data_IF_647916280120
#
_entry.id   IF_647916280120
#
_cell.length_a   1.000
_cell.length_b   1.000
_cell.length_c   1.000
_cell.angle_alpha   90.00
_cell.angle_beta   90.00
_cell.angle_gamma   90.00
#
_symmetry.space_group_name_H-M   'P 1'
#
loop_
_entity.id
_entity.type
_entity.pdbx_description
1 polymer ?
#
# COMPACT_ATOMS: atom_id res chain seq x y z
N UNK A 1 -51.93 -68.09 -114.95
CA UNK A 1 -50.83 -69.22 -114.85
C UNK A 1 -49.71 -68.51 -113.20
N UNK A 2 -49.98 -69.50 -112.75
CA UNK A 2 -48.73 -69.74 -111.41
C UNK A 2 -48.45 -68.45 -110.20
N UNK A 3 -49.35 -68.42 -108.99
CA UNK A 3 -48.29 -68.82 -108.05
C UNK A 3 -47.94 -67.47 -107.59
N UNK A 4 -47.01 -67.61 -105.78
CA UNK A 4 -47.80 -66.93 -105.07
C UNK A 4 -47.12 -66.08 -103.84
N UNK A 5 -47.27 -65.50 -102.72
CA UNK A 5 -46.91 -64.94 -101.38
C UNK A 5 -46.81 -63.81 -100.83
N UNK A 6 -48.00 -63.28 -99.82
CA UNK A 6 -48.13 -63.88 -98.58
C UNK A 6 -47.35 -63.02 -97.79
N UNK A 7 -47.24 -62.09 -96.45
CA UNK A 7 -46.66 -61.86 -95.40
C UNK A 7 -45.54 -60.99 -95.48
N UNK A 8 -45.67 -59.80 -95.12
CA UNK A 8 -46.18 -59.42 -93.56
C UNK A 8 -46.52 -58.21 -92.87
N UNK A 9 -47.67 -58.39 -92.05
CA UNK A 9 -48.17 -57.56 -91.72
C UNK A 9 -46.69 -57.17 -90.63
N UNK A 10 -47.08 -54.95 -89.82
CA UNK A 10 -46.59 -54.56 -88.71
C UNK A 10 -45.05 -54.94 -88.58
N UNK A 11 -44.55 -53.74 -88.71
CA UNK A 11 -43.62 -52.99 -87.23
C UNK A 11 -42.53 -51.87 -87.91
N UNK A 12 -41.91 -51.17 -87.42
CA UNK A 12 -41.43 -50.75 -87.18
C UNK A 12 -41.90 -49.52 -86.38
N UNK A 13 -42.56 -49.43 -85.01
CA UNK A 13 -43.39 -48.51 -84.17
C UNK A 13 -42.68 -49.08 -82.52
N UNK A 14 -42.33 -50.34 -82.96
CA UNK A 14 -41.45 -50.98 -81.29
C UNK A 14 -40.08 -50.14 -80.81
N UNK A 15 -39.25 -50.20 -82.13
CA UNK A 15 -38.45 -49.53 -81.39
C UNK A 15 -38.03 -48.26 -81.03
N UNK A 16 -38.79 -47.16 -81.95
CA UNK A 16 -38.98 -45.81 -81.21
C UNK A 16 -39.76 -45.48 -79.53
N UNK A 17 -40.37 -46.11 -79.63
CA UNK A 17 -41.09 -46.56 -78.21
C UNK A 17 -39.86 -46.93 -76.82
N UNK A 18 -39.13 -47.58 -76.94
CA UNK A 18 -37.79 -48.35 -76.14
C UNK A 18 -36.82 -47.29 -75.92
N UNK A 19 -36.59 -46.49 -76.95
CA UNK A 19 -35.22 -45.06 -77.34
C UNK A 19 -35.57 -44.45 -76.62
N UNK A 20 -37.13 -43.81 -76.61
CA UNK A 20 -37.57 -42.51 -75.33
C UNK A 20 -37.48 -42.68 -74.27
N UNK A 21 -37.82 -43.79 -73.37
CA UNK A 21 -37.33 -44.13 -72.28
C UNK A 21 -35.95 -44.19 -72.08
N UNK A 22 -35.24 -44.82 -72.58
CA UNK A 22 -33.77 -44.98 -72.25
C UNK A 22 -33.42 -43.58 -72.45
N UNK A 23 -33.61 -42.74 -73.57
CA UNK A 23 -32.86 -41.56 -73.55
C UNK A 23 -33.06 -40.71 -72.07
N UNK A 24 -34.69 -40.37 -72.17
CA UNK A 24 -34.97 -40.08 -70.37
C UNK A 24 -34.09 -41.01 -69.30
N UNK A 25 -34.18 -41.63 -69.45
CA UNK A 25 -33.12 -42.03 -67.93
C UNK A 25 -31.58 -41.71 -67.77
N UNK A 26 -31.24 -41.86 -69.30
CA UNK A 26 -29.63 -41.12 -69.43
C UNK A 26 -30.10 -39.49 -68.71
N UNK A 27 -30.38 -38.95 -69.48
CA UNK A 27 -30.66 -37.38 -69.31
C UNK A 27 -30.95 -37.22 -67.63
N UNK A 28 -31.95 -38.25 -67.26
CA UNK A 28 -31.97 -38.29 -65.48
C UNK A 28 -30.72 -38.43 -65.12
N UNK A 29 -29.93 -39.64 -65.35
CA UNK A 29 -28.90 -39.67 -64.83
C UNK A 29 -27.93 -38.55 -64.80
N UNK A 30 -27.37 -38.32 -66.09
CA UNK A 30 -26.76 -36.82 -66.29
C UNK A 30 -27.51 -35.90 -65.19
N UNK A 31 -28.31 -35.26 -65.30
CA UNK A 31 -29.04 -34.22 -64.64
C UNK A 31 -28.82 -34.55 -63.23
N UNK A 32 -29.11 -35.55 -62.65
CA UNK A 32 -28.97 -36.56 -61.29
C UNK A 32 -27.30 -36.00 -60.75
N UNK A 33 -26.66 -36.41 -61.82
CA UNK A 33 -24.72 -36.56 -61.98
C UNK A 33 -24.32 -34.63 -61.86
N UNK A 34 -25.06 -34.02 -62.50
CA UNK A 34 -24.67 -32.27 -62.72
C UNK A 34 -25.11 -32.00 -61.37
N UNK A 35 -26.13 -32.05 -60.86
CA UNK A 35 -26.71 -31.67 -59.63
C UNK A 35 -25.94 -31.91 -58.50
N UNK A 36 -25.46 -32.99 -58.51
CA UNK A 36 -24.34 -33.51 -57.64
C UNK A 36 -23.24 -33.09 -57.48
N UNK A 37 -22.47 -33.12 -58.61
CA UNK A 37 -21.55 -32.27 -58.90
C UNK A 37 -21.59 -30.74 -58.14
N UNK A 38 -22.36 -29.73 -58.79
CA UNK A 38 -22.90 -28.66 -58.54
C UNK A 38 -23.04 -28.21 -56.79
N UNK A 39 -23.65 -29.72 -56.37
CA UNK A 39 -23.94 -29.38 -54.88
C UNK A 39 -22.55 -29.46 -54.01
N UNK A 40 -21.61 -30.90 -54.70
CA UNK A 40 -20.15 -30.70 -54.06
C UNK A 40 -19.56 -29.53 -53.96
N UNK A 41 -19.62 -29.03 -55.67
CA UNK A 41 -18.56 -27.39 -55.54
C UNK A 41 -19.35 -26.52 -54.82
N UNK A 42 -20.43 -26.54 -54.50
CA UNK A 42 -21.09 -25.57 -53.38
C UNK A 42 -20.58 -25.55 -51.77
N UNK A 43 -20.74 -27.15 -51.63
CA UNK A 43 -20.04 -27.53 -49.99
C UNK A 43 -18.66 -27.28 -50.09
N UNK A 44 -18.32 -27.78 -50.83
CA UNK A 44 -16.66 -27.48 -51.06
C UNK A 44 -16.11 -25.83 -51.00
N UNK A 45 -16.56 -25.02 -51.61
CA UNK A 45 -17.02 -23.72 -51.21
C UNK A 45 -17.49 -23.13 -49.86
N UNK A 46 -18.20 -23.38 -49.30
CA UNK A 46 -18.65 -23.29 -47.97
C UNK A 46 -17.33 -23.36 -47.10
N UNK A 47 -17.24 -24.60 -46.90
CA UNK A 47 -15.84 -25.25 -46.34
C UNK A 47 -14.76 -24.25 -46.45
N UNK A 48 -14.71 -23.56 -47.79
CA UNK A 48 -13.28 -23.21 -47.89
C UNK A 48 -13.40 -21.88 -47.22
N UNK A 49 -14.40 -21.26 -47.31
CA UNK A 49 -15.38 -19.43 -46.67
C UNK A 49 -14.78 -19.94 -44.98
N UNK A 50 -15.33 -20.85 -44.57
CA UNK A 50 -15.76 -21.11 -43.03
C UNK A 50 -13.66 -21.24 -42.60
N UNK A 51 -13.18 -22.16 -43.40
CA UNK A 51 -11.69 -22.58 -42.63
C UNK A 51 -11.01 -20.58 -43.02
N UNK A 52 -11.27 -20.01 -43.98
CA UNK A 52 -10.38 -18.40 -44.27
C UNK A 52 -11.03 -17.96 -43.36
N UNK A 53 -12.62 -18.44 -42.77
CA UNK A 53 -12.69 -17.04 -41.53
C UNK A 53 -11.98 -17.82 -40.15
N UNK A 54 -12.13 -18.70 -40.46
CA UNK A 54 -11.37 -19.44 -39.00
C UNK A 54 -9.77 -19.13 -39.01
N UNK A 55 -9.27 -19.00 -39.81
CA UNK A 55 -7.70 -19.11 -40.26
C UNK A 55 -7.56 -17.43 -40.01
N UNK A 56 -8.42 -16.35 -40.47
CA UNK A 56 -8.69 -14.82 -39.95
C UNK A 56 -8.75 -14.58 -38.78
N UNK A 57 -9.70 -15.17 -37.99
CA UNK A 57 -9.76 -15.37 -36.66
C UNK A 57 -8.82 -15.88 -35.46
N UNK A 58 -7.74 -16.89 -36.07
CA UNK A 58 -6.77 -17.31 -35.27
C UNK A 58 -5.50 -16.03 -35.52
N UNK A 59 -5.23 -16.12 -36.86
CA UNK A 59 -4.13 -14.86 -37.17
C UNK A 59 -4.10 -13.51 -36.07
N UNK A 60 -5.71 -13.07 -36.14
CA UNK A 60 -6.23 -11.85 -35.37
C UNK A 60 -5.86 -12.16 -34.14
N UNK A 61 -6.20 -13.09 -33.44
CA UNK A 61 -5.82 -13.45 -32.26
C UNK A 61 -4.88 -13.58 -31.97
N UNK A 62 -3.91 -13.86 -32.51
CA UNK A 62 -2.24 -14.28 -32.36
C UNK A 62 -1.59 -13.00 -32.31
N UNK A 63 -2.17 -11.93 -33.36
CA UNK A 63 -1.61 -10.63 -33.44
C UNK A 63 -2.34 -9.95 -32.18
N UNK A 64 -3.50 -10.42 -31.51
CA UNK A 64 -3.84 -9.71 -30.46
C UNK A 64 -3.21 -9.76 -29.46
N UNK A 65 -2.70 -11.03 -29.38
CA UNK A 65 -2.05 -11.33 -27.62
C UNK A 65 -0.50 -10.90 -27.82
N UNK A 66 -0.04 -10.81 -29.25
CA UNK A 66 1.27 -10.51 -29.63
C UNK A 66 1.30 -8.39 -29.00
N UNK A 67 0.02 -7.77 -29.57
CA UNK A 67 0.16 -6.37 -29.39
C UNK A 67 -0.22 -6.21 -27.81
N UNK A 68 -0.81 -7.34 -26.85
CA UNK A 68 -0.79 -6.96 -25.40
C UNK A 68 0.39 -7.13 -24.99
N UNK A 69 1.15 -8.35 -25.11
CA UNK A 69 2.14 -8.76 -24.25
C UNK A 69 3.10 -7.40 -25.20
N UNK A 70 3.34 -6.92 -25.75
CA UNK A 70 4.12 -5.68 -26.52
C UNK A 70 3.86 -4.65 -26.32
N UNK A 71 2.94 -3.80 -26.28
CA UNK A 71 1.99 -2.74 -25.92
C UNK A 71 1.63 -2.27 -24.98
N UNK A 72 0.14 -3.20 -24.71
CA UNK A 72 -0.68 -2.87 -23.83
C UNK A 72 -0.24 -2.83 -22.46
N UNK A 73 0.54 -4.49 -22.31
CA UNK A 73 1.06 -4.64 -20.84
C UNK A 73 2.00 -3.52 -20.20
N UNK A 74 3.16 -3.46 -21.04
CA UNK A 74 4.43 -2.40 -20.77
C UNK A 74 3.57 -1.10 -20.49
N UNK A 75 2.79 -0.15 -21.61
CA UNK A 75 1.90 0.89 -21.16
C UNK A 75 0.96 0.65 -19.89
N UNK A 76 0.11 -0.14 -19.54
CA UNK A 76 -0.03 -0.29 -17.91
C UNK A 76 0.76 -0.63 -17.13
N UNK A 77 1.87 -0.96 -17.02
CA UNK A 77 2.78 -1.15 -15.94
C UNK A 77 3.36 0.54 -15.97
N UNK A 78 3.68 0.68 -17.39
CA UNK A 78 4.09 2.43 -16.79
C UNK A 78 2.91 3.39 -16.12
N UNK A 79 2.03 2.96 -16.53
CA UNK A 79 0.82 3.63 -16.41
C UNK A 79 0.98 3.96 -14.48
N UNK A 80 0.42 2.72 -14.17
CA UNK A 80 0.76 2.00 -12.52
C UNK A 80 2.00 2.60 -11.78
N UNK A 81 3.16 2.30 -12.31
CA UNK A 81 4.61 3.07 -11.79
C UNK A 81 4.57 4.48 -11.42
N UNK A 82 4.21 4.82 -12.85
CA UNK A 82 4.05 6.53 -12.69
C UNK A 82 2.77 7.56 -12.37
N UNK A 83 1.69 6.56 -12.03
CA UNK A 83 0.94 7.41 -11.46
C UNK A 83 0.25 8.08 -12.16
N UNK A 84 0.73 8.02 -13.53
CA UNK A 84 -0.13 9.01 -14.89
C UNK A 84 -1.22 8.25 -15.43
N UNK A 85 -1.88 8.71 -15.09
CA UNK A 85 -3.61 8.30 -15.59
C UNK A 85 -4.35 8.27 -17.11
N UNK A 86 -3.67 9.34 -17.25
CA UNK A 86 -3.55 9.81 -18.59
C UNK A 86 -2.50 9.26 -19.71
N UNK A 87 -1.97 8.09 -19.11
CA UNK A 87 -1.24 7.23 -19.84
C UNK A 87 -2.01 6.30 -21.10
N UNK A 88 -2.91 6.97 -22.37
CA UNK A 88 -3.49 5.55 -22.64
C UNK A 88 -3.03 4.57 -23.38
N UNK A 89 -3.67 3.44 -22.77
CA UNK A 89 -3.33 2.11 -22.78
C UNK A 89 -3.63 2.17 -24.39
N UNK A 90 -2.78 1.55 -24.78
CA UNK A 90 -3.42 1.12 -26.23
C UNK A 90 -4.55 0.38 -26.73
N UNK A 91 -5.74 0.84 -27.42
CA UNK A 91 -7.02 -0.14 -27.83
C UNK A 91 -6.44 -1.40 -28.26
N UNK A 92 -7.76 -2.74 -28.43
CA UNK A 92 -7.70 -3.38 -29.16
C UNK A 92 -7.23 -3.44 -31.01
N UNK A 93 -6.58 -4.31 -31.62
CA UNK A 93 -6.30 -4.35 -33.00
C UNK A 93 -7.18 -4.35 -33.84
N UNK A 94 -7.96 -5.37 -33.49
CA UNK A 94 -8.81 -6.08 -34.57
C UNK A 94 -9.94 -6.22 -33.49
N UNK A 95 -11.06 -4.71 -34.48
CA UNK A 95 -12.45 -4.49 -34.29
C UNK A 95 -13.55 -5.98 -34.16
N UNK A 96 -13.40 -6.43 -34.94
CA UNK A 96 -14.45 -7.46 -35.03
C UNK A 96 -14.10 -8.40 -34.10
N UNK A 97 -13.03 -8.36 -33.17
CA UNK A 97 -12.70 -9.67 -31.56
C UNK A 97 -13.56 -8.84 -30.74
N UNK A 98 -14.46 -7.92 -31.21
CA UNK A 98 -15.17 -7.12 -29.53
C UNK A 98 -16.29 -8.06 -29.16
N UNK A 99 -17.22 -8.46 -30.42
CA UNK A 99 -18.11 -9.54 -29.99
C UNK A 99 -17.54 -10.81 -29.81
N UNK A 100 -16.35 -10.90 -29.40
CA UNK A 100 -15.84 -12.50 -28.65
C UNK A 100 -15.33 -12.09 -27.84
N UNK A 101 -14.78 -13.87 -27.08
CA UNK A 101 -14.35 -13.62 -24.92
C UNK A 101 -13.41 -12.61 -25.45
N UNK A 102 -11.95 -12.58 -26.33
CA UNK A 102 -11.08 -12.25 -26.04
C UNK A 102 -10.75 -11.04 -25.74
N UNK A 103 -11.54 -10.13 -25.75
CA UNK A 103 -11.89 -8.54 -24.39
C UNK A 103 -12.09 -9.02 -23.11
N UNK A 104 -12.51 -9.96 -22.95
CA UNK A 104 -13.04 -10.29 -21.80
C UNK A 104 -11.29 -10.43 -20.78
N UNK A 105 -10.61 -11.78 -21.78
CA UNK A 105 -9.50 -12.35 -21.24
C UNK A 105 -8.24 -11.26 -21.55
N UNK A 106 -8.47 -10.78 -22.47
CA UNK A 106 -7.66 -9.06 -22.19
C UNK A 106 -7.68 -8.47 -20.70
N UNK A 107 -8.88 -7.68 -20.56
CA UNK A 107 -8.84 -7.47 -19.28
C UNK A 107 -8.89 -8.24 -18.23
N UNK A 108 -9.52 -9.12 -17.99
CA UNK A 108 -8.46 -10.14 -16.86
C UNK A 108 -6.86 -10.26 -16.79
N UNK A 109 -6.45 -10.30 -17.62
CA UNK A 109 -4.78 -10.42 -17.63
C UNK A 109 -4.50 -8.56 -17.34
N UNK A 110 -5.04 -7.89 -17.47
CA UNK A 110 -5.14 -6.13 -17.21
C UNK A 110 -5.13 -6.36 -15.68
N UNK A 111 -6.26 -6.92 -15.24
CA UNK A 111 -6.72 -6.82 -13.73
C UNK A 111 -6.01 -7.66 -13.17
N UNK A 112 -4.98 -8.98 -13.12
CA UNK A 112 -4.46 -9.37 -12.77
C UNK A 112 -3.03 -8.87 -12.42
N UNK A 113 -2.72 -8.00 -13.83
CA UNK A 113 -1.17 -7.10 -13.94
C UNK A 113 -1.14 -6.33 -12.83
N UNK A 114 -2.55 -5.48 -12.75
CA UNK A 114 -2.71 -4.30 -11.84
C UNK A 114 -2.81 -4.66 -10.53
N UNK A 115 -3.24 -5.68 -10.01
CA UNK A 115 -2.99 -6.38 -8.87
C UNK A 115 -2.02 -7.10 -8.12
N UNK A 116 -1.06 -7.37 -8.98
CA UNK A 116 0.50 -8.32 -9.22
C UNK A 116 1.02 -6.84 -9.10
N UNK A 117 0.82 -6.03 -9.60
CA UNK A 117 1.96 -4.64 -9.32
C UNK A 117 1.77 -4.02 -8.14
N UNK A 118 0.59 -3.85 -7.58
CA UNK A 118 0.23 -3.37 -6.54
C UNK A 118 0.30 -4.01 -5.40
N UNK A 119 0.67 -5.49 -5.52
CA UNK A 119 1.42 -6.37 -4.47
C UNK A 119 2.27 -6.48 -4.55
N UNK A 120 3.40 -6.27 -5.45
CA UNK A 120 4.78 -6.11 -5.69
C UNK A 120 5.38 -4.51 -5.00
N UNK A 121 4.32 -3.86 -5.22
CA UNK A 121 4.89 -2.17 -4.99
C UNK A 121 4.51 -2.08 -3.09
N UNK A 122 3.51 -2.47 -2.61
CA UNK A 122 2.84 -2.70 -1.07
C UNK A 122 4.07 -3.75 -0.70
N UNK A 123 4.90 -4.74 -0.60
CA UNK A 123 5.64 -5.73 -0.50
C UNK A 123 7.31 -5.05 -0.23
N UNK A 124 7.69 -4.33 -1.84
CA UNK A 124 9.01 -3.29 -1.38
C UNK A 124 8.53 -2.02 -0.62
N UNK A 125 7.32 -1.80 -0.78
CA UNK A 125 7.26 -0.41 0.43
C UNK A 125 7.15 -0.83 1.69
N UNK A 126 6.99 -1.92 1.99
CA UNK A 126 6.93 -2.44 3.64
C UNK A 126 8.32 -3.20 3.44
N UNK A 127 8.89 -3.62 3.31
CA UNK A 127 10.24 -3.43 2.96
C UNK A 127 11.51 -2.52 3.46
N UNK A 128 10.74 -1.47 3.20
CA UNK A 128 11.47 0.09 2.74
C UNK A 128 11.55 -0.04 4.12
N UNK A 129 9.84 0.15 4.56
CA UNK A 129 9.69 0.61 6.02
C UNK A 129 10.35 -0.21 7.11
N UNK A 130 10.51 -1.53 7.02
CA UNK A 130 11.27 -2.54 7.86
C UNK A 130 12.84 -2.13 7.86
N UNK A 131 13.53 -1.79 7.08
CA UNK A 131 14.99 -1.56 6.69
C UNK A 131 15.08 -0.41 7.38
N UNK A 132 14.25 0.51 6.91
CA UNK A 132 14.48 2.16 7.78
C UNK A 132 14.16 2.19 9.06
N UNK A 133 13.11 0.90 9.76
CA UNK A 133 12.82 1.19 10.95
C UNK A 133 14.29 0.45 11.78
N UNK A 134 14.64 -0.41 11.35
CA UNK A 134 15.77 -1.32 11.39
C UNK A 134 16.93 0.14 11.64
N UNK A 135 17.29 0.99 10.97
CA UNK A 135 18.25 1.46 10.99
C UNK A 135 17.94 2.76 11.91
N UNK A 136 16.77 2.85 11.96
CA UNK A 136 16.72 4.20 13.03
C UNK A 136 16.20 3.80 14.31
N UNK A 137 16.11 2.41 14.41
CA UNK A 137 16.04 1.78 16.05
C UNK A 137 17.69 1.92 16.53
N UNK A 138 18.57 1.39 15.88
CA UNK A 138 19.64 1.38 16.06
C UNK A 138 20.71 2.72 16.13
N UNK A 139 19.73 3.76 15.15
CA UNK A 139 21.03 5.24 15.36
C UNK A 139 19.94 5.34 16.67
N UNK A 140 18.89 4.92 17.13
CA UNK A 140 18.46 5.78 18.73
C UNK A 140 18.93 5.40 19.66
N UNK A 141 19.26 4.40 19.39
CA UNK A 141 20.28 3.30 20.92
C UNK A 141 21.44 4.00 20.71
N UNK A 142 21.94 4.56 19.67
CA UNK A 142 23.41 5.27 19.94
C UNK A 142 23.87 6.47 20.23
N UNK A 143 22.23 7.23 19.72
CA UNK A 143 22.19 8.33 20.38
C UNK A 143 21.90 8.60 21.54
N UNK A 144 21.03 7.83 22.27
CA UNK A 144 20.45 7.71 23.64
C UNK A 144 21.48 7.36 24.40
N UNK A 145 22.65 6.29 24.00
CA UNK A 145 23.92 6.03 24.69
C UNK A 145 24.80 7.35 24.98
N UNK A 146 24.80 8.02 23.83
CA UNK A 146 25.17 9.16 23.21
C UNK A 146 24.95 10.26 24.44
N UNK A 147 23.49 10.82 24.51
CA UNK A 147 23.09 11.33 25.42
C UNK A 147 23.01 10.84 26.97
N UNK A 148 23.12 9.75 27.35
CA UNK A 148 23.70 9.48 28.59
C UNK A 148 25.20 9.32 29.42
N UNK A 149 26.05 9.42 28.14
CA UNK A 149 26.78 9.84 28.87
C UNK A 149 27.45 11.79 28.48
N UNK A 150 26.68 12.32 27.79
CA UNK A 150 26.82 13.78 27.26
C UNK A 150 26.10 14.42 29.45
N UNK A 151 24.97 13.88 29.61
CA UNK A 151 24.91 13.61 31.07
C UNK A 151 25.40 13.59 32.27
N UNK A 152 25.86 12.20 31.91
CA UNK A 152 26.70 11.83 33.31
C UNK A 152 28.46 12.81 33.36
N UNK A 153 28.75 13.41 31.87
CA UNK A 153 29.80 14.12 31.90
C UNK A 153 29.47 15.52 32.42
N UNK A 154 28.58 16.20 31.88
CA UNK A 154 27.51 17.48 32.32
C UNK A 154 27.74 17.42 34.03
N UNK A 155 27.24 16.28 34.93
CA UNK A 155 27.26 16.24 36.03
C UNK A 155 28.35 15.83 37.19
N UNK A 156 29.39 15.53 36.09
CA UNK A 156 31.24 15.55 36.77
C UNK A 156 31.63 16.84 37.13
N UNK A 157 31.38 17.94 36.46
CA UNK A 157 31.82 19.69 36.45
C UNK A 157 30.64 20.21 37.17
N UNK A 158 31.29 21.59 37.61
CA UNK A 158 30.63 22.66 37.89
C UNK A 158 29.65 23.25 36.76
N UNK A 159 28.60 24.23 36.40
CA UNK A 159 28.08 24.61 35.24
C UNK A 159 28.94 25.59 34.94
N UNK A 160 30.37 25.85 34.96
CA UNK A 160 31.12 27.29 34.57
C UNK A 160 32.14 26.67 33.93
N UNK A 161 32.45 27.25 32.88
CA UNK A 161 34.05 26.70 31.80
C UNK A 161 33.23 26.32 30.02
N UNK A 162 34.22 26.35 29.54
CA UNK A 162 34.16 26.38 27.95
C UNK A 162 33.83 24.95 27.45
N UNK A 163 34.38 23.79 28.72
CA UNK A 163 34.16 22.20 28.48
C UNK A 163 32.78 22.27 28.86
N UNK A 164 31.98 22.81 29.62
CA UNK A 164 30.56 22.54 29.80
C UNK A 164 29.70 23.11 28.61
N UNK A 165 29.99 24.06 28.64
CA UNK A 165 29.39 24.87 27.31
C UNK A 165 29.57 24.35 26.21
N UNK A 166 30.92 23.58 25.64
CA UNK A 166 30.44 22.45 24.89
C UNK A 166 30.04 21.49 24.61
N UNK A 167 29.50 20.79 25.87
CA UNK A 167 29.03 19.64 26.26
C UNK A 167 27.60 20.10 25.86
N UNK A 168 27.18 20.97 26.42
CA UNK A 168 25.57 21.72 26.29
C UNK A 168 25.15 21.97 24.86
N UNK A 169 26.38 22.54 24.05
CA UNK A 169 26.02 22.33 22.45
C UNK A 169 25.95 21.05 21.88
N UNK A 170 26.95 20.06 22.29
CA UNK A 170 26.80 18.66 21.63
C UNK A 170 25.65 18.23 22.14
N UNK A 171 24.78 18.21 23.35
CA UNK A 171 23.71 17.63 24.35
C UNK A 171 22.72 18.06 22.53
N UNK A 172 22.86 19.62 22.75
CA UNK A 172 21.46 20.20 21.85
C UNK A 172 21.32 19.42 20.44
N UNK A 173 22.75 19.45 19.90
CA UNK A 173 22.97 18.34 18.23
C UNK A 173 22.27 16.53 18.49
N UNK A 174 22.57 16.11 19.57
CA UNK A 174 22.33 14.96 20.24
C UNK A 174 20.66 14.75 19.66
N UNK A 175 19.98 15.70 20.58
CA UNK A 175 18.79 15.85 21.09
C UNK A 175 17.67 15.76 19.45
N UNK A 176 18.79 16.75 19.04
CA UNK A 176 17.95 17.03 17.11
C UNK A 176 18.45 15.83 16.38
N UNK A 177 19.33 14.96 16.88
CA UNK A 177 19.37 13.61 16.08
C UNK A 177 18.60 12.76 16.09
N UNK A 178 18.15 12.69 17.60
CA UNK A 178 17.03 12.25 18.19
C UNK A 178 16.10 11.84 17.57
N UNK A 179 15.10 13.33 17.64
CA UNK A 179 14.52 13.93 17.06
C UNK A 179 13.91 13.70 15.45
N UNK A 180 15.31 13.82 14.79
CA UNK A 180 15.31 13.28 13.28
C UNK A 180 15.02 11.68 13.43
N UNK A 181 15.83 10.99 14.02
CA UNK A 181 15.62 9.41 14.18
C UNK A 181 14.32 9.51 14.58
N UNK A 182 13.44 9.99 15.44
CA UNK A 182 12.11 9.79 16.07
C UNK A 182 11.07 10.33 14.78
N UNK A 183 11.19 10.87 13.63
CA UNK A 183 10.49 11.17 12.81
C UNK A 183 10.69 10.18 11.17
N UNK A 184 11.32 9.87 11.52
CA UNK A 184 11.49 8.63 10.11
C UNK A 184 11.02 7.21 10.56
N UNK A 185 11.09 6.74 12.19
CA UNK A 185 10.80 5.92 13.08
C UNK A 185 9.04 6.01 12.72
N UNK A 186 8.51 7.44 12.98
CA UNK A 186 7.13 7.29 12.98
C UNK A 186 6.69 7.41 11.33
N UNK A 187 7.49 7.72 10.64
CA UNK A 187 7.01 7.55 9.44
C UNK A 187 7.36 6.14 8.86
N UNK A 188 7.89 5.21 9.43
CA UNK A 188 8.40 3.85 8.72
C UNK A 188 7.28 3.29 9.66
N UNK A 189 6.19 3.84 10.50
CA UNK A 189 5.92 2.44 11.13
C UNK A 189 5.61 2.75 12.52
N UNK A 190 6.55 2.83 13.16
CA UNK A 190 6.76 2.66 14.70
C UNK A 190 5.97 4.02 15.31
N UNK A 191 5.57 3.56 16.58
CA UNK A 191 5.47 4.46 17.58
C UNK A 191 6.04 5.64 18.16
N UNK A 192 6.04 7.06 18.38
CA UNK A 192 6.49 8.38 18.19
C UNK A 192 7.64 7.68 20.12
N UNK A 193 7.36 7.00 20.58
CA UNK A 193 8.43 7.19 21.88
C UNK A 193 7.46 6.68 23.42
N UNK A 194 7.73 6.72 23.99
CA UNK A 194 7.18 6.31 25.64
C UNK A 194 6.46 6.77 25.79
N UNK A 195 5.05 6.34 26.68
CA UNK A 195 4.12 6.80 26.87
C UNK A 195 4.39 7.71 28.28
N UNK A 196 3.61 8.91 28.69
CA UNK A 196 3.64 9.98 29.21
C UNK A 196 3.33 10.04 30.69
N UNK A 197 3.59 10.80 31.32
CA UNK A 197 2.44 10.84 32.26
C UNK A 197 1.14 12.09 31.77
N UNK A 198 -0.01 12.26 32.03
CA UNK A 198 -0.53 13.36 32.06
C UNK A 198 0.04 14.30 32.10
N UNK A 199 0.30 15.67 31.10
CA UNK A 199 0.74 16.73 30.72
C UNK A 199 -0.02 17.88 30.44
N UNK A 200 0.33 19.04 31.22
CA UNK A 200 -0.45 20.50 31.03
C UNK A 200 -0.04 20.74 29.35
N UNK A 201 -0.75 21.45 28.94
CA UNK A 201 -0.54 21.99 27.46
C UNK A 201 0.29 23.18 27.39
N UNK A 202 0.77 23.94 28.63
CA UNK A 202 2.15 24.45 29.06
C UNK A 202 3.21 23.56 28.88
N UNK A 203 3.03 22.65 29.25
CA UNK A 203 4.38 21.28 29.53
C UNK A 203 4.52 21.06 28.27
N UNK A 204 3.52 20.74 27.43
CA UNK A 204 3.98 20.31 26.08
C UNK A 204 4.25 21.21 25.08
N UNK A 205 3.75 22.54 25.18
CA UNK A 205 4.43 23.59 24.39
C UNK A 205 6.35 23.80 24.32
N UNK A 206 6.08 23.55 25.79
CA UNK A 206 7.91 23.90 26.37
C UNK A 206 8.51 22.98 26.19
N UNK A 207 7.75 21.61 26.26
CA UNK A 207 9.00 20.52 25.79
C UNK A 207 9.42 20.45 24.30
N UNK A 208 8.06 20.91 23.02
CA UNK A 208 7.99 21.27 21.79
C UNK A 208 8.86 22.44 21.60
N UNK A 209 8.65 23.03 22.25
CA UNK A 209 10.24 24.67 21.94
C UNK A 209 11.66 24.40 22.59
N UNK A 210 11.61 23.44 23.66
CA UNK A 210 13.05 22.92 23.78
C UNK A 210 13.64 21.94 22.93
N UNK A 211 12.66 21.05 21.66
CA UNK A 211 13.27 20.29 20.53
C UNK A 211 14.02 21.28 19.48
N UNK A 212 13.66 22.58 19.46
CA UNK A 212 14.10 22.82 17.96
C UNK A 212 15.14 24.02 18.23
N UNK A 213 15.79 24.44 17.44
CA UNK A 213 16.97 24.78 17.22
C UNK A 213 17.07 26.11 17.89
N UNK A 214 15.98 26.89 17.90
CA UNK A 214 15.73 28.47 17.49
C UNK A 214 14.85 28.66 18.65
N UNK A 215 14.95 27.92 19.61
CA UNK A 215 14.13 27.89 20.68
C UNK A 215 13.36 29.21 21.37
N UNK A 216 14.28 30.17 21.54
CA UNK A 216 14.47 31.56 21.85
C UNK A 216 13.81 32.75 21.28
N UNK A 217 13.32 32.16 19.67
CA UNK A 217 12.44 32.99 19.00
C UNK A 217 11.12 32.62 19.15
N UNK A 218 10.79 31.66 19.81
CA UNK A 218 9.37 30.83 20.48
C UNK A 218 8.94 31.86 21.41
N UNK A 219 7.92 32.94 21.09
CA UNK A 219 7.36 33.40 22.40
C UNK A 219 5.72 32.70 22.65
N UNK A 220 5.47 32.51 23.80
CA UNK A 220 4.08 31.67 24.15
C UNK A 220 3.00 32.15 25.29
N UNK A 221 1.84 32.31 24.88
CA UNK A 221 1.41 33.40 25.89
C UNK A 221 -0.17 32.39 26.11
N UNK A 222 -0.78 31.97 27.25
CA UNK A 222 -1.90 31.60 27.35
C UNK A 222 -2.51 32.26 28.45
N UNK A 223 -4.00 31.95 28.48
CA UNK A 223 -4.62 31.82 29.82
C UNK A 223 -4.44 31.31 31.12
N UNK A 224 -4.77 31.33 32.26
CA UNK A 224 -3.94 30.43 32.97
C UNK A 224 -5.10 29.14 33.19
N UNK A 225 -6.03 29.14 33.38
CA UNK A 225 -7.18 27.92 33.10
C UNK A 225 -6.91 26.91 31.63
N UNK A 226 -6.26 27.60 30.52
CA UNK A 226 -6.05 26.74 29.15
C UNK A 226 -4.63 26.84 29.14
N UNK A 227 -3.95 26.88 29.78
CA UNK A 227 -2.09 26.67 30.04
C UNK A 227 -1.68 25.27 30.91
N UNK A 228 -3.02 25.64 32.05
CA UNK A 228 -3.09 24.39 33.23
C UNK A 228 -3.48 23.17 32.37
N UNK A 229 -4.71 22.73 31.56
CA UNK A 229 -5.45 21.85 31.00
C UNK A 229 -4.57 20.41 31.00
N UNK A 230 -4.70 19.38 31.69
CA UNK A 230 -3.72 18.34 31.48
C UNK A 230 -4.69 18.02 30.00
N UNK A 231 -3.48 17.03 29.17
CA UNK A 231 -3.81 16.26 28.47
C UNK A 231 -3.74 15.21 28.86
N UNK A 232 -4.08 13.67 28.31
CA UNK A 232 -3.76 12.40 28.48
C UNK A 232 -2.51 11.84 27.63
N UNK A 233 -1.91 11.00 28.47
CA UNK A 233 -0.50 10.83 28.62
C UNK A 233 -0.43 9.82 27.62
N UNK A 234 -1.10 9.50 26.91
CA UNK A 234 -1.53 8.71 25.39
C UNK A 234 -1.50 9.26 24.60
N UNK A 235 -1.25 10.38 24.41
CA UNK A 235 -1.41 11.64 23.28
C UNK A 235 -0.32 12.56 23.52
N UNK A 236 0.41 12.68 24.67
CA UNK A 236 1.39 14.23 25.25
C UNK A 236 2.56 13.91 24.16
N UNK A 237 3.58 12.73 23.75
CA UNK A 237 4.18 12.62 23.10
C UNK A 237 3.94 12.68 21.36
N UNK A 238 2.64 12.12 21.14
CA UNK A 238 2.17 12.44 19.76
C UNK A 238 2.25 13.56 19.46
N UNK A 239 1.53 15.09 20.52
CA UNK A 239 0.84 16.06 20.31
C UNK A 239 2.41 16.57 20.20
N UNK A 240 3.21 16.49 21.63
CA UNK A 240 4.97 17.37 21.78
C UNK A 240 5.40 17.17 20.07
N UNK A 241 5.55 16.18 19.56
CA UNK A 241 6.23 15.72 18.24
C UNK A 241 5.55 16.86 17.22
N UNK A 242 4.37 16.40 17.17
CA UNK A 242 3.54 17.29 15.97
C UNK A 242 3.78 19.05 16.05
N UNK A 243 3.55 19.32 17.38
CA UNK A 243 4.28 20.80 18.10
C UNK A 243 5.51 21.01 17.65
N UNK A 244 6.33 20.63 17.68
CA UNK A 244 8.05 20.42 17.57
C UNK A 244 7.78 20.91 15.93
N UNK A 245 7.62 19.74 15.42
CA UNK A 245 7.77 20.09 13.57
C UNK A 245 6.73 21.14 13.34
N UNK A 246 5.55 21.59 13.72
CA UNK A 246 5.03 22.91 13.31
C UNK A 246 6.05 23.93 13.91
N UNK A 247 6.50 23.93 15.07
CA UNK A 247 7.62 25.23 15.23
C UNK A 247 8.52 24.88 14.89
N UNK A 248 9.40 23.87 14.62
CA UNK A 248 10.91 23.72 13.44
C UNK A 248 10.60 24.65 12.02
N UNK A 249 9.16 24.13 11.54
CA UNK A 249 9.20 24.70 9.63
C UNK A 249 8.78 26.48 10.47
N UNK A 250 8.03 26.95 11.30
CA UNK A 250 7.71 28.39 11.50
C UNK A 250 8.72 29.03 11.84
N UNK A 251 9.71 28.42 12.52
CA UNK A 251 11.08 29.00 12.72
C UNK A 251 12.52 29.12 11.63
N UNK A 252 11.95 27.65 10.81
CA UNK A 252 12.84 28.04 9.62
C UNK A 252 12.79 28.55 8.57
N UNK A 253 11.29 29.03 8.59
CA UNK A 253 10.97 29.86 7.04
C UNK A 253 10.20 31.29 7.43
N UNK A 254 10.58 31.81 9.12
CA UNK A 254 10.82 33.11 9.37
C UNK A 254 11.98 33.53 10.15
N UNK A 255 12.33 34.94 9.75
CA UNK A 255 13.50 35.36 10.46
C UNK A 255 12.82 36.61 12.03
N UNK A 256 11.67 36.66 12.10
CA UNK A 256 10.55 37.49 12.98
C UNK A 256 10.42 36.23 14.34
N UNK A 257 10.34 36.27 15.19
CA UNK A 257 9.48 35.47 16.67
C UNK A 257 8.49 34.82 15.63
N UNK A 258 8.57 33.76 16.10
CA UNK A 258 7.03 32.76 16.11
C UNK A 258 6.14 33.30 17.52
N UNK A 259 5.31 33.46 17.49
CA UNK A 259 4.10 33.62 18.35
C UNK A 259 3.39 31.88 18.38
N UNK A 260 3.16 31.86 19.74
CA UNK A 260 2.48 30.50 20.22
C UNK A 260 1.24 30.75 20.75
N UNK A 261 0.00 30.06 20.72
CA UNK A 261 -0.97 30.83 22.29
C UNK A 261 -1.70 29.56 22.01
N UNK A 262 -2.88 29.32 23.31
CA UNK A 262 -3.57 27.99 23.49
C UNK A 262 -5.05 28.83 23.76
N UNK A 263 -6.19 28.30 23.42
CA UNK A 263 -7.39 28.75 23.29
C UNK A 263 -8.54 27.83 24.08
N UNK A 264 -9.56 27.61 24.62
CA UNK A 264 -10.82 26.71 24.86
C UNK A 264 -11.60 27.16 23.40
N UNK A 265 -11.78 25.92 23.37
CA UNK A 265 -12.99 25.97 21.80
C UNK A 265 -14.31 24.96 23.11
N UNK A 266 -15.95 25.38 21.83
CA UNK A 266 -16.71 24.13 22.84
C UNK A 266 -16.58 23.57 22.89
N UNK A 267 -15.50 22.62 21.53
CA UNK A 267 -15.66 20.58 21.99
C UNK A 267 -14.21 20.78 22.32
N UNK A 268 -13.00 21.59 22.62
CA UNK A 268 -11.78 20.82 22.95
C UNK A 268 -11.05 22.20 23.10
N UNK A 269 -9.68 21.82 22.74
CA UNK A 269 -8.42 23.28 22.83
C UNK A 269 -7.56 23.38 21.53
N UNK A 270 -7.02 24.34 21.19
CA UNK A 270 -6.27 25.14 20.11
C UNK A 270 -4.98 25.42 20.56
N UNK A 271 -4.03 24.46 19.57
CA UNK A 271 -2.58 25.35 19.95
C UNK A 271 -2.16 26.09 18.63
N UNK A 272 -2.55 26.97 18.56
CA UNK A 272 -2.05 28.03 17.54
C UNK A 272 -0.44 28.43 17.31
N UNK A 273 0.20 27.82 16.18
CA UNK A 273 1.55 28.92 15.77
C UNK A 273 1.33 29.63 14.89
N UNK A 274 1.89 30.88 14.87
CA UNK A 274 1.55 31.57 13.87
C UNK A 274 3.00 32.49 13.21
N UNK A 275 3.78 32.58 12.55
CA UNK A 275 4.28 32.90 11.77
C UNK A 275 4.30 34.32 11.39
N UNK A 276 5.74 35.23 10.43
CA UNK A 276 5.16 35.84 9.64
C UNK A 276 6.56 35.84 8.61
N UNK A 277 6.80 34.83 8.31
CA UNK A 277 7.47 34.49 7.11
C UNK A 277 6.95 34.42 5.95
N UNK A 278 7.57 33.57 4.80
CA UNK A 278 7.39 33.85 3.45
C UNK A 278 6.19 33.32 2.62
N UNK A 279 5.21 32.56 4.01
CA UNK A 279 3.94 31.98 3.61
C UNK A 279 4.16 30.80 3.01
N UNK A 280 3.15 29.85 2.11
CA UNK A 280 2.41 29.06 1.65
C UNK A 280 1.77 29.82 -0.13
N UNK A 281 1.90 29.13 -1.02
CA UNK A 281 1.26 29.61 -2.09
C UNK A 281 0.77 28.44 -2.24
N UNK A 282 -0.82 28.31 -3.67
CA UNK A 282 -1.87 27.94 -3.44
C UNK A 282 -1.69 26.32 -3.47
N UNK A 283 -0.38 26.15 -3.97
CA UNK A 283 -0.10 24.64 -4.51
C UNK A 283 0.79 24.00 -3.49
N UNK A 284 1.72 24.95 -2.22
CA UNK A 284 2.26 24.29 -1.56
C UNK A 284 0.99 23.91 -0.26
N UNK A 285 0.04 25.06 -0.35
CA UNK A 285 -0.76 24.90 0.84
C UNK A 285 -1.68 23.66 0.42
N UNK A 286 -2.41 23.33 -0.79
CA UNK A 286 -3.46 22.19 -0.51
C UNK A 286 -2.05 20.70 -0.86
N UNK A 287 -1.03 20.70 -1.18
CA UNK A 287 0.08 19.87 -0.79
C UNK A 287 -0.22 19.48 0.99
N UNK A 288 0.47 20.48 1.59
CA UNK A 288 0.40 20.08 3.13
C UNK A 288 -0.97 19.94 3.70
N UNK A 289 -2.00 20.51 2.92
CA UNK A 289 -3.35 20.20 3.29
C UNK A 289 -3.56 18.49 3.69
N UNK A 290 -3.22 18.25 2.14
CA UNK A 290 -3.12 16.58 1.69
C UNK A 290 -2.39 15.64 2.66
N UNK A 291 -1.41 16.17 2.94
CA UNK A 291 -0.44 15.36 4.14
C UNK A 291 -0.99 15.56 4.95
N UNK A 292 -1.25 16.55 5.82
CA UNK A 292 -2.17 16.55 7.41
C UNK A 292 -3.17 15.69 7.56
N UNK A 293 -4.30 15.41 6.05
CA UNK A 293 -5.41 15.16 6.51
C UNK A 293 -5.45 13.70 6.26
N UNK A 294 -3.93 12.97 5.66
CA UNK A 294 -3.88 11.47 5.21
C UNK A 294 -3.48 10.95 6.48
N UNK A 295 -3.58 9.36 6.51
CA UNK A 295 -2.79 8.40 7.19
C UNK A 295 -1.28 8.35 6.73
N UNK A 296 -0.10 9.42 6.31
CA UNK A 296 1.35 9.01 5.38
C UNK A 296 1.98 7.98 6.22
N UNK A 297 2.40 6.80 5.09
CA UNK A 297 3.12 5.90 5.05
C UNK A 297 4.75 6.45 4.70
N UNK A 298 5.69 5.82 4.80
CA UNK A 298 6.67 6.19 4.10
C UNK A 298 6.27 5.56 3.11
N UNK A 299 6.70 5.96 1.83
CA UNK A 299 6.88 5.69 0.62
C UNK A 299 8.18 6.23 0.17
N UNK A 300 8.75 5.02 -1.02
CA UNK A 300 10.08 5.55 -1.77
C UNK A 300 10.19 6.92 -2.10
N UNK A 301 8.79 6.84 -2.61
CA UNK A 301 8.61 8.76 -3.23
C UNK A 301 8.83 9.98 -2.16
N UNK A 302 8.55 9.38 -1.27
CA UNK A 302 8.21 10.57 0.05
C UNK A 302 10.18 11.15 0.74
N UNK A 303 11.01 9.85 0.75
CA UNK A 303 12.22 9.99 1.21
C UNK A 303 12.71 10.70 0.02
N UNK A 304 12.22 11.70 -0.96
CA UNK A 304 13.27 12.27 -1.78
C UNK A 304 13.23 13.66 -1.74
N UNK A 305 12.29 14.45 -0.50
CA UNK A 305 12.37 15.71 -0.29
C UNK A 305 12.02 15.29 1.24
N UNK A 306 13.49 15.78 2.49
CA UNK A 306 13.29 15.63 3.52
C UNK A 306 12.38 17.24 4.03
N UNK A 307 12.55 18.12 3.90
CA UNK A 307 11.85 19.25 3.86
C UNK A 307 10.17 18.65 3.81
N UNK A 308 9.77 18.12 3.57
CA UNK A 308 8.23 17.65 3.55
C UNK A 308 7.75 17.04 4.18
N UNK A 309 8.64 15.95 5.29
CA UNK A 309 8.83 15.11 6.25
C UNK A 309 7.48 15.55 6.92
N UNK A 310 7.98 16.45 7.60
CA UNK A 310 7.25 17.53 8.69
C UNK A 310 5.88 17.42 8.95
N UNK A 311 4.94 17.73 7.65
CA UNK A 311 3.31 17.71 7.58
C UNK A 311 2.85 16.34 7.57
N UNK A 312 4.09 15.15 6.48
CA UNK A 312 3.66 14.16 6.83
C UNK A 312 4.07 13.23 8.24
N UNK A 313 4.90 13.67 9.25
CA UNK A 313 4.86 13.25 10.63
C UNK A 313 3.45 13.82 11.16
N UNK A 314 3.44 14.92 11.15
CA UNK A 314 2.16 15.92 11.71
C UNK A 314 0.65 14.86 11.36
N UNK A 315 0.73 14.82 9.94
CA UNK A 315 -0.68 14.10 9.55
C UNK A 315 -0.85 12.70 10.02
N UNK A 316 0.26 12.36 9.90
CA UNK A 316 -0.10 10.64 10.45
C UNK A 316 -0.12 10.91 12.04
N UNK A 317 0.32 11.34 12.79
CA UNK A 317 0.43 11.65 14.34
C UNK A 317 -1.21 12.08 14.27
N UNK A 318 -2.11 12.76 14.02
CA UNK A 318 -3.01 13.23 14.31
C UNK A 318 -3.65 12.39 13.68
N UNK A 319 -3.60 11.50 12.64
CA UNK A 319 -4.77 10.36 12.49
C UNK A 319 -4.81 9.38 13.55
N UNK A 320 -3.41 9.30 14.01
CA UNK A 320 -3.37 7.67 14.69
C UNK A 320 -4.12 8.00 15.79
N UNK A 321 -3.76 9.60 16.42
CA UNK A 321 -4.04 10.06 18.06
C UNK A 321 -5.54 10.92 18.17
N UNK A 322 -6.11 11.00 16.91
CA UNK A 322 -7.47 11.48 16.73
C UNK A 322 -7.23 12.71 17.07
N UNK A 323 -6.46 13.63 16.99
CA UNK A 323 -6.29 15.23 16.94
C UNK A 323 -6.12 15.72 15.70
N UNK A 324 -6.31 17.09 15.28
CA UNK A 324 -6.46 17.91 14.02
C UNK A 324 -5.46 18.76 13.92
N UNK A 325 -4.63 18.74 12.45
CA UNK A 325 -4.18 20.26 12.39
C UNK A 325 -4.22 20.71 10.89
N UNK A 326 -4.25 21.79 10.80
CA UNK A 326 -4.80 22.77 9.54
C UNK A 326 -4.03 24.01 9.57
N UNK A 327 -3.29 24.28 8.53
CA UNK A 327 -2.43 25.47 7.91
C UNK A 327 -3.74 26.17 6.69
N UNK A 328 -4.71 25.90 6.98
CA UNK A 328 -5.13 27.02 5.53
C UNK A 328 -5.54 28.04 6.29
N UNK A 329 -5.73 28.67 7.32
CA UNK A 329 -5.84 29.92 7.55
C UNK A 329 -4.29 31.10 7.59
N UNK A 330 -4.65 32.19 6.75
CA UNK A 330 -3.74 32.86 6.14
C UNK A 330 -3.13 33.05 8.02
N UNK A 331 -1.62 33.63 8.51
CA UNK A 331 -1.32 34.57 9.23
C UNK A 331 -1.27 35.96 9.36
N UNK A 332 -2.20 36.65 10.70
CA UNK A 332 -2.09 37.54 10.12
C UNK A 332 -0.96 38.80 9.72
N UNK A 333 0.76 38.33 10.31
CA UNK A 333 1.40 38.49 9.61
C UNK A 333 2.21 38.48 8.25
N UNK A 334 1.20 37.90 7.56
CA UNK A 334 1.41 37.05 6.06
C UNK A 334 2.22 35.80 5.83
N UNK A 335 2.90 35.39 6.94
CA UNK A 335 3.29 33.71 6.71
C UNK A 335 2.01 32.93 7.08
N UNK A 336 3.05 31.97 7.80
CA UNK A 336 1.59 30.49 7.89
C UNK A 336 1.24 30.46 9.43
N UNK A 337 -0.34 30.09 9.65
CA UNK A 337 -1.09 29.83 10.71
C UNK A 337 -1.42 28.30 10.55
N UNK A 338 -0.51 28.28 12.07
CA UNK A 338 -0.84 26.22 11.83
C UNK A 338 -1.77 26.58 13.24
N UNK A 339 -3.05 25.53 13.18
CA UNK A 339 -4.21 25.49 14.36
C UNK A 339 -3.89 23.89 14.59
N UNK A 340 -3.27 22.99 15.84
CA UNK A 340 -3.20 22.08 16.78
C UNK A 340 -4.63 22.07 17.41
N UNK A 341 -5.48 21.23 16.72
CA UNK A 341 -6.65 20.87 17.79
C UNK A 341 -6.64 19.77 18.24
N UNK A 342 -7.03 19.72 19.99
CA UNK A 342 -7.60 18.87 20.63
C UNK A 342 -8.95 18.30 21.26
N UNK A 343 -9.38 17.44 20.37
CA UNK A 343 -11.15 17.44 21.20
C UNK A 343 -11.17 17.15 22.43
N UNK A 344 -11.83 17.38 23.45
CA UNK A 344 -12.01 17.13 24.87
C UNK A 344 -11.63 15.52 25.12
N UNK A 345 -12.02 14.59 24.36
CA UNK A 345 -11.86 13.47 24.66
C UNK A 345 -9.96 13.08 25.02
N UNK A 346 -9.49 13.72 24.65
CA UNK A 346 -7.69 13.59 24.70
C UNK A 346 -7.67 14.67 26.21
N UNK A 347 -8.39 15.12 27.02
CA UNK A 347 -8.20 15.58 27.99
C UNK A 347 -7.78 14.45 28.93
N UNK A 348 -6.78 14.90 29.69
CA UNK A 348 -6.56 13.43 31.02
C UNK A 348 -6.96 14.72 32.04
N UNK A 349 -6.90 13.97 33.27
CA UNK A 349 -7.12 14.69 35.05
C UNK A 349 -5.46 14.57 35.07
N UNK A 350 -5.31 15.93 36.04
CA UNK A 350 -3.77 15.81 36.77
C UNK A 350 -3.38 14.39 37.31
N UNK A 351 -2.59 14.13 36.99
CA UNK A 351 -1.63 12.54 37.48
C UNK A 351 -2.15 12.74 38.62
N UNK A 352 -2.75 11.59 39.42
CA UNK A 352 -2.95 10.73 40.92
C UNK A 352 -1.51 11.31 41.15
N UNK A 353 -1.14 11.86 42.18
CA UNK A 353 0.19 11.65 43.28
C UNK A 353 0.92 9.83 43.16
N UNK A 354 0.71 9.32 42.47
CA UNK A 354 0.85 8.06 42.50
C UNK A 354 2.61 8.19 42.72
N UNK A 355 3.23 7.30 44.07
CA UNK A 355 4.20 7.23 44.39
C UNK A 355 5.19 6.95 43.49
N UNK A 356 5.91 7.64 42.70
CA UNK A 356 7.07 6.58 42.10
C UNK A 356 7.10 5.36 41.89
N UNK A 357 7.28 4.49 40.81
CA UNK A 357 7.10 2.94 40.72
C UNK A 357 8.77 2.71 41.77
N UNK A 358 8.55 2.42 42.76
CA UNK A 358 9.43 1.94 43.35
C UNK A 358 10.55 0.82 42.02
N UNK A 359 12.11 1.33 42.21
CA UNK A 359 12.87 0.71 41.49
C UNK A 359 12.43 -1.09 41.94
N UNK A 360 12.07 -1.61 41.22
CA UNK A 360 11.36 -3.01 40.77
C UNK A 360 12.92 -3.42 41.22
N UNK A 361 13.03 -3.80 42.33
CA UNK A 361 14.41 -4.75 42.97
C UNK A 361 14.91 -5.73 41.82
N UNK A 362 16.14 -4.95 40.85
CA UNK A 362 17.06 -5.56 40.36
C UNK A 362 17.78 -6.27 41.42
N UNK A 363 18.11 -7.37 40.92
CA UNK A 363 18.44 -8.17 41.99
C UNK A 363 20.07 -7.74 42.68
N UNK A 364 19.28 -7.53 44.26
CA UNK A 364 20.26 -6.86 45.22
C UNK A 364 20.84 -8.63 45.11
N UNK A 365 22.52 -8.14 45.05
CA UNK A 365 23.41 -9.26 45.11
C UNK A 365 23.43 -10.06 46.26
N UNK A 366 22.92 -10.94 46.61
CA UNK A 366 22.34 -11.87 47.67
C UNK A 366 23.41 -11.68 48.24
N UNK A 367 23.31 -10.66 49.85
CA UNK A 367 24.76 -11.09 50.46
C UNK A 367 24.76 -12.10 51.14
N UNK A 368 25.99 -12.68 50.48
CA UNK A 368 26.34 -14.26 51.35
C UNK A 368 26.27 -14.62 52.21
N UNK A 369 25.22 -15.52 52.16
CA UNK A 369 24.70 -16.06 53.48
C UNK A 369 25.78 -16.84 54.11
N UNK A 370 26.53 -16.51 55.35
CA UNK A 370 27.07 -17.22 56.38
C UNK A 370 27.06 -18.59 56.60
N UNK A 371 27.72 -19.63 55.26
CA UNK A 371 28.15 -21.20 56.13
C UNK A 371 28.42 -21.23 57.57
N UNK A 372 27.74 -21.76 58.04
CA UNK A 372 28.19 -22.13 59.33
C UNK A 372 29.08 -23.67 58.88
N UNK A 373 30.23 -24.11 59.44
CA UNK A 373 30.80 -25.63 58.75
C UNK A 373 30.63 -26.62 59.48
N UNK A 374 30.30 -27.61 59.25
CA UNK A 374 30.17 -28.79 60.15
C UNK A 374 31.40 -29.33 60.72
N UNK A 375 32.21 -30.03 61.87
CA UNK A 375 33.20 -30.23 62.39
C UNK A 375 34.48 -30.93 61.62
N UNK A 376 34.21 -31.22 60.10
CA UNK A 376 34.87 -31.98 58.78
C UNK A 376 34.78 -31.58 57.94
N UNK A 377 34.31 -30.28 57.62
CA UNK A 377 34.83 -29.11 56.63
C UNK A 377 34.11 -29.59 55.08
N UNK A 378 33.08 -30.30 55.03
CA UNK A 378 32.36 -30.59 53.99
C UNK A 378 30.89 -30.04 53.67
N UNK A 379 30.88 -29.21 52.78
CA UNK A 379 29.14 -28.57 52.27
C UNK A 379 28.29 -29.95 52.20
N UNK A 380 27.15 -29.71 53.34
CA UNK A 380 25.57 -30.24 53.05
C UNK A 380 25.15 -29.75 51.64
N UNK A 381 24.75 -30.77 51.01
CA UNK A 381 23.52 -30.63 49.87
C UNK A 381 22.45 -30.74 50.14
N UNK A 382 21.77 -29.42 50.23
CA UNK A 382 20.22 -29.57 50.26
C UNK A 382 19.74 -29.68 49.52
N UNK A 383 18.36 -30.82 49.19
CA UNK A 383 17.40 -30.90 47.79
C UNK A 383 16.30 -29.76 47.29
N UNK A 384 17.18 -29.43 46.25
CA UNK A 384 16.48 -28.09 45.73
C UNK A 384 15.00 -28.57 44.83
N UNK A 385 13.56 -28.14 46.04
CA UNK A 385 12.76 -28.28 45.35
C UNK A 385 12.09 -27.89 43.89
N UNK A 386 11.18 -28.78 43.60
CA UNK A 386 10.77 -29.05 42.20
C UNK A 386 10.02 -28.03 41.58
N UNK A 387 10.88 -27.02 40.66
CA UNK A 387 10.08 -25.81 40.14
C UNK A 387 9.70 -26.62 38.46
N UNK A 388 8.53 -26.55 38.41
CA UNK A 388 7.85 -27.01 37.19
C UNK A 388 8.79 -26.27 36.19
N UNK A 389 9.69 -27.18 35.09
CA UNK A 389 10.11 -26.74 33.90
C UNK A 389 8.59 -26.46 32.73
N UNK A 390 8.40 -25.16 32.53
CA UNK A 390 7.81 -24.73 31.36
C UNK A 390 9.40 -24.88 30.12
N UNK A 391 9.30 -25.59 29.49
CA UNK A 391 9.98 -26.09 28.18
C UNK A 391 9.20 -25.63 27.65
N UNK A 392 9.02 -24.43 26.52
CA UNK A 392 8.94 -24.22 25.38
C UNK A 392 10.22 -23.33 24.82
N UNK A 393 10.55 -23.24 23.21
CA UNK A 393 11.66 -22.74 23.18
C UNK A 393 10.94 -20.94 21.68
N UNK A 394 10.88 -20.04 22.57
CA UNK A 394 10.99 -19.31 21.28
C UNK A 394 11.08 -19.87 20.08
N UNK A 395 9.70 -20.26 19.40
CA UNK A 395 10.21 -20.63 18.05
C UNK A 395 9.45 -18.76 17.73
N UNK A 396 10.75 -18.45 16.86
CA UNK A 396 10.80 -17.27 15.88
C UNK A 396 10.33 -18.24 14.76
N UNK A 397 8.85 -17.95 14.56
CA UNK A 397 8.42 -17.66 13.62
C UNK A 397 9.03 -16.75 12.67
N UNK A 398 9.53 -16.67 11.51
CA UNK A 398 10.10 -15.91 10.60
C UNK A 398 8.40 -16.35 9.46
N UNK A 399 7.72 -14.80 9.68
CA UNK A 399 7.12 -14.65 8.74
C UNK A 399 8.08 -14.13 7.05
N UNK A 400 7.93 -15.11 6.95
CA UNK A 400 8.18 -15.51 5.18
C UNK A 400 7.10 -15.41 4.44
N UNK A 401 6.30 -13.92 4.28
CA UNK A 401 5.18 -13.82 3.64
C UNK A 401 5.35 -13.75 2.00
N UNK A 402 6.52 -15.23 2.03
CA UNK A 402 6.44 -15.33 0.70
C UNK A 402 5.11 -16.57 -0.09
N UNK A 403 3.93 -15.49 -0.27
CA UNK A 403 2.50 -16.38 -0.90
C UNK A 403 3.03 -17.53 -1.64
N UNK A 404 2.40 -18.34 -0.91
CA UNK A 404 2.26 -19.50 -0.87
C UNK A 404 2.45 -20.09 -3.11
N UNK A 405 3.24 -20.29 -2.83
CA UNK A 405 2.88 -21.04 -4.46
C UNK A 405 1.82 -22.13 -4.52
N UNK A 406 1.25 -22.61 -3.95
CA UNK A 406 0.05 -22.98 -3.85
C UNK A 406 -0.95 -22.26 -3.99
N UNK A 407 -1.14 -20.85 -3.71
CA UNK A 407 -1.78 -20.09 -3.85
C UNK A 407 -1.98 -19.23 -5.06
N UNK A 408 -0.59 -19.24 -6.10
CA UNK A 408 -0.34 -18.95 -7.50
C UNK A 408 -0.58 -19.89 -7.95
N UNK A 409 -0.70 -21.17 -7.58
CA UNK A 409 -0.92 -22.25 -8.69
C UNK A 409 -2.60 -22.63 -8.65
N UNK A 410 -3.08 -22.12 -7.03
CA UNK A 410 -4.25 -21.77 -7.29
C UNK A 410 -5.14 -20.98 -8.48
N UNK A 411 -4.02 -19.77 -8.44
CA UNK A 411 -4.64 -19.03 -9.42
C UNK A 411 -5.05 -19.52 -10.77
N UNK A 412 -3.63 -19.95 -10.85
CA UNK A 412 -3.61 -20.43 -12.64
C UNK A 412 -4.27 -21.84 -12.77
N UNK A 413 -4.91 -22.95 -12.08
CA UNK A 413 -5.96 -23.31 -11.80
C UNK A 413 -7.35 -23.12 -11.98
N UNK A 414 -7.52 -21.85 -11.28
CA UNK A 414 -9.07 -21.04 -11.58
C UNK A 414 -9.05 -21.10 -13.34
N UNK A 415 -7.72 -19.89 -13.57
CA UNK A 415 -7.61 -19.73 -15.06
C UNK A 415 -7.72 -20.86 -15.87
N UNK A 416 -6.85 -21.54 -15.68
CA UNK A 416 -7.23 -23.29 -16.50
C UNK A 416 -8.23 -23.60 -17.03
N UNK A 417 -9.52 -23.56 -15.69
CA UNK A 417 -10.80 -23.95 -15.52
C UNK A 417 -11.74 -23.24 -16.41
N UNK A 418 -11.35 -21.82 -16.05
CA UNK A 418 -11.83 -20.82 -16.96
C UNK A 418 -12.26 -20.85 -18.52
N UNK A 419 -10.68 -20.97 -18.98
CA UNK A 419 -10.38 -21.93 -20.27
C UNK A 419 -10.86 -22.83 -21.09
N UNK A 420 -11.20 -23.96 -19.93
CA UNK A 420 -11.48 -24.92 -20.37
C UNK A 420 -13.10 -25.22 -20.16
N UNK A 421 -14.12 -24.68 -19.55
CA UNK A 421 -15.41 -24.23 -19.51
C UNK A 421 -15.79 -23.42 -20.38
N UNK A 422 -15.01 -22.33 -21.31
CA UNK A 422 -15.71 -22.04 -22.51
C UNK A 422 -15.92 -22.34 -23.61
N UNK A 423 -15.65 -23.66 -23.88
CA UNK A 423 -15.12 -24.70 -25.16
C UNK A 423 -16.47 -26.07 -25.05
N UNK A 424 -17.50 -25.61 -24.03
CA UNK A 424 -18.39 -26.94 -23.70
C UNK A 424 -19.69 -26.64 -23.18
N UNK A 425 -20.37 -26.02 -24.08
CA UNK A 425 -21.77 -26.30 -24.04
C UNK A 425 -22.62 -25.06 -25.31
N UNK A 426 -22.63 -25.42 -26.27
CA UNK A 426 -24.07 -24.94 -27.28
C UNK A 426 -24.72 -26.19 -27.96
N UNK A 427 -25.74 -26.00 -27.66
CA UNK A 427 -26.47 -27.38 -27.52
C UNK A 427 -26.75 -27.80 -29.20
N UNK A 428 -26.49 -29.16 -29.35
CA UNK A 428 -26.77 -29.71 -30.37
C UNK A 428 -27.92 -30.31 -30.46
N UNK A 429 -28.93 -29.61 -30.29
CA UNK A 429 -30.90 -30.35 -30.27
C UNK A 429 -31.07 -28.50 -31.39
N UNK A 430 -31.39 -28.52 -33.05
CA UNK A 430 -31.93 -28.40 -33.66
C UNK A 430 -33.69 -28.82 -33.59
N UNK A 431 -34.51 -28.49 -33.02
CA UNK A 431 -35.99 -28.44 -33.42
C UNK A 431 -36.07 -27.96 -34.39
N UNK A 432 -36.55 -28.57 -35.37
CA UNK A 432 -37.51 -28.10 -36.27
C UNK A 432 -38.83 -28.11 -36.34
N UNK A 433 -39.46 -26.48 -36.30
CA UNK A 433 -40.51 -26.14 -36.43
C UNK A 433 -40.52 -26.20 -37.57
N UNK A 434 -41.50 -27.20 -38.49
CA UNK A 434 -42.62 -26.44 -39.82
C UNK A 434 -44.14 -27.28 -39.88
N UNK A 435 -44.61 -26.00 -39.64
CA UNK A 435 -46.28 -26.60 -40.43
C UNK A 435 -47.38 -27.40 -39.16
#
# INVERSE_FOLDING_TARGET
MTGPHLLLLLAPTAGLAAVLPALAVQVRAKRAALRERDAAVIAGKELREVAERNFRYYEAVVDEVRHLARHQLPALVDEVVRGHPDAAVPGPLHDFLRSTPVPEHHRAVETLLREAVATVREHAAQAARAGVRGIADEAQTLLARLQMKIDEELGKDGPTGAYHQSLTDIDHFTTRALHTVQRLRILAGSWPGMQRANCTIREIVESARGRIGPYDRVEYTYLADVGERYVEGRVVEPVTVALTELLANATDYSSEPVTVYAQQTPTGHRIVVEDTGLGMNAFQRDEAERLLVRRPLLDLTALADERKLGFAVVGRLAHDYHFRVDVGAPSAGGGVKAVLFLPDKLMGEPPADEPAPAPSPQDVPERAGTTTPTPAGLPKRQPRGTRAARTAPPTQEATTDTSDPASLAAGFERLRNAFTHGYGATDSQGQRHDD
#
